data_IF_579422280358
#
_entry.id   IF_579422280358
#
_cell.length_a   1.000
_cell.length_b   1.000
_cell.length_c   1.000
_cell.angle_alpha   90.00
_cell.angle_beta   90.00
_cell.angle_gamma   90.00
#
_symmetry.space_group_name_H-M   'P 1'
#
loop_
_entity.id
_entity.type
_entity.pdbx_description
1 polymer ?
#
# COMPACT_ATOMS: atom_id res chain seq x y z
N UNK A 1 23.31 -0.44 -14.41
CA UNK A 1 23.78 -1.64 -13.98
C UNK A 1 22.71 -2.33 -14.56
N UNK A 2 23.53 -3.62 -14.41
CA UNK A 2 22.50 -5.35 -15.11
C UNK A 2 22.31 -5.92 -13.35
N UNK A 3 21.15 -6.84 -13.63
CA UNK A 3 21.05 -7.78 -12.41
C UNK A 3 22.41 -8.70 -12.27
N UNK A 4 23.36 -9.12 -13.47
CA UNK A 4 24.50 -9.73 -13.37
C UNK A 4 25.53 -9.10 -12.56
N UNK A 5 25.30 -7.57 -12.85
CA UNK A 5 26.51 -7.25 -11.84
C UNK A 5 26.05 -6.69 -10.07
N UNK A 6 24.50 -6.63 -9.91
CA UNK A 6 24.42 -6.49 -8.82
C UNK A 6 24.08 -7.91 -7.80
N UNK A 7 23.90 -9.00 -8.48
CA UNK A 7 23.91 -10.36 -7.93
C UNK A 7 25.11 -10.83 -6.69
N UNK A 8 26.70 -10.50 -7.08
CA UNK A 8 27.52 -11.30 -6.09
C UNK A 8 27.31 -10.26 -4.75
N UNK A 9 26.97 -8.93 -4.97
CA UNK A 9 26.67 -7.92 -4.19
C UNK A 9 25.88 -8.55 -2.77
N UNK A 10 24.62 -8.65 -3.35
CA UNK A 10 23.56 -9.51 -2.82
C UNK A 10 24.08 -10.68 -2.49
N UNK A 11 24.52 -11.43 -2.75
CA UNK A 11 24.48 -13.06 -2.47
C UNK A 11 25.90 -12.80 -0.70
N UNK A 12 26.51 -11.98 -0.84
CA UNK A 12 27.52 -11.30 0.33
C UNK A 12 26.83 -10.96 1.57
N UNK A 13 25.76 -10.04 1.55
CA UNK A 13 24.41 -9.66 2.17
C UNK A 13 24.79 -11.09 3.56
N UNK A 14 24.36 -10.92 4.63
CA UNK A 14 24.04 -11.50 6.09
C UNK A 14 22.48 -11.87 6.05
N UNK A 15 21.83 -12.56 6.53
CA UNK A 15 20.92 -12.88 6.21
C UNK A 15 19.39 -11.70 6.79
N UNK A 16 19.52 -10.87 7.52
CA UNK A 16 18.98 -9.59 7.80
C UNK A 16 19.24 -9.03 6.73
N UNK A 17 20.23 -8.81 6.34
CA UNK A 17 20.14 -7.77 5.63
C UNK A 17 19.73 -8.12 4.01
N UNK A 18 19.49 -9.34 3.62
CA UNK A 18 18.98 -9.87 2.49
C UNK A 18 17.43 -9.70 2.69
N UNK A 19 16.61 -9.97 3.70
CA UNK A 19 15.73 -9.94 4.24
C UNK A 19 15.05 -8.43 3.72
N UNK A 20 15.71 -7.24 4.13
CA UNK A 20 15.66 -5.98 4.01
C UNK A 20 16.01 -5.63 2.80
N UNK A 21 16.78 -6.01 1.91
CA UNK A 21 16.92 -5.70 0.08
C UNK A 21 15.42 -6.25 0.03
N UNK A 22 14.86 -7.55 0.14
CA UNK A 22 13.61 -8.24 -0.61
C UNK A 22 12.55 -6.91 -0.27
N UNK A 23 12.56 -6.48 0.91
CA UNK A 23 11.51 -5.92 1.71
C UNK A 23 11.46 -4.14 0.80
N UNK A 24 12.40 -3.53 0.38
CA UNK A 24 13.05 -2.85 -0.68
C UNK A 24 12.40 -2.58 -2.11
N UNK A 25 12.83 -3.90 -2.21
CA UNK A 25 12.44 -4.03 -3.58
C UNK A 25 11.37 -4.43 -3.91
N UNK A 26 10.31 -4.80 -2.47
CA UNK A 26 8.94 -5.16 -2.81
C UNK A 26 8.55 -3.70 -2.71
N UNK A 27 8.77 -2.86 -1.90
CA UNK A 27 8.03 -1.28 -1.82
C UNK A 27 8.14 -1.07 -2.80
N UNK A 28 9.64 -0.52 -3.59
CA UNK A 28 10.02 0.20 -4.90
C UNK A 28 9.11 -0.67 -5.86
N UNK A 29 8.56 -1.37 -5.78
CA UNK A 29 7.69 -2.35 -7.20
C UNK A 29 6.13 -1.92 -6.74
N UNK A 30 5.87 -1.99 -5.82
CA UNK A 30 4.23 -1.87 -5.18
C UNK A 30 4.61 0.11 -5.77
N UNK A 31 5.33 0.75 -5.65
CA UNK A 31 5.49 2.46 -5.39
C UNK A 31 5.96 2.50 -7.12
N UNK A 32 5.89 1.51 -7.81
CA UNK A 32 6.18 1.71 -9.45
C UNK A 32 4.86 1.50 -9.99
N UNK A 33 3.85 0.72 -9.24
CA UNK A 33 2.55 1.18 -9.92
C UNK A 33 2.34 2.46 -9.63
N UNK A 34 2.39 3.59 -10.62
CA UNK A 34 1.71 4.73 -11.26
C UNK A 34 0.39 4.48 -10.24
N UNK A 35 0.12 4.32 -9.00
CA UNK A 35 -1.14 5.05 -8.15
C UNK A 35 -1.18 6.61 -8.69
N UNK A 36 -1.22 7.24 -9.74
CA UNK A 36 -1.43 8.34 -10.01
C UNK A 36 -3.26 8.24 -9.80
N UNK A 37 -2.65 9.56 -8.37
CA UNK A 37 -3.95 8.92 -7.61
C UNK A 37 -5.48 9.42 -8.11
N UNK A 38 -5.31 10.34 -9.19
CA UNK A 38 -5.79 11.54 -9.91
C UNK A 38 -5.54 11.89 -11.26
N UNK A 39 -5.97 11.60 -12.45
CA UNK A 39 -5.76 12.27 -13.78
C UNK A 39 -6.03 13.88 -13.87
N UNK A 40 -4.82 14.54 -14.53
CA UNK A 40 -5.48 16.15 -14.52
C UNK A 40 -6.80 16.29 -15.34
N UNK A 41 -7.66 17.51 -15.18
CA UNK A 41 -9.29 17.11 -15.29
C UNK A 41 -9.90 16.50 -15.63
N UNK A 42 -9.57 15.11 -14.62
CA UNK A 42 -10.47 14.42 -14.49
C UNK A 42 -11.94 14.80 -13.54
N UNK A 43 -13.19 14.51 -13.99
CA UNK A 43 -13.71 14.75 -12.93
C UNK A 43 -14.09 13.27 -12.42
N UNK A 44 -14.16 13.10 -10.78
CA UNK A 44 -14.57 11.87 -10.36
C UNK A 44 -15.76 12.06 -9.14
N UNK A 45 -16.74 10.82 -10.20
CA UNK A 45 -17.77 10.45 -8.82
C UNK A 45 -17.62 10.17 -7.54
N UNK A 46 -17.23 11.31 -6.93
CA UNK A 46 -17.40 10.95 -5.26
C UNK A 46 -18.25 10.42 -4.70
N UNK A 47 -18.54 9.44 -4.63
CA UNK A 47 -20.11 9.00 -3.63
C UNK A 47 -19.97 10.17 -2.45
N UNK A 48 -20.71 11.05 -2.36
CA UNK A 48 -20.99 11.92 -1.08
C UNK A 48 -22.04 11.12 0.15
N UNK A 49 -21.26 11.24 0.92
CA UNK A 49 -22.68 10.97 2.17
C UNK A 49 -23.48 11.56 2.27
N UNK A 50 -23.78 12.97 1.62
CA UNK A 50 -25.23 13.71 1.62
C UNK A 50 -26.51 13.15 2.24
N UNK A 51 -26.94 11.84 1.95
CA UNK A 51 -28.32 11.21 2.11
C UNK A 51 -27.96 9.98 2.62
N UNK A 52 -26.71 9.69 3.18
CA UNK A 52 -26.40 8.96 3.90
C UNK A 52 -26.33 9.06 5.45
N UNK A 53 -27.33 9.56 5.58
CA UNK A 53 -27.74 9.70 7.77
C UNK A 53 -27.74 8.40 8.23
N UNK A 54 -27.04 8.40 9.29
CA UNK A 54 -26.42 7.73 10.43
C UNK A 54 -25.43 6.34 9.55
N UNK A 55 -25.12 7.10 8.60
CA UNK A 55 -23.41 5.89 8.19
C UNK A 55 -22.39 6.01 9.07
N UNK A 56 -22.27 7.26 9.40
CA UNK A 56 -21.66 7.16 10.71
C UNK A 56 -21.77 6.37 11.76
N UNK A 57 -22.35 6.40 12.39
CA UNK A 57 -22.80 5.23 13.48
C UNK A 57 -22.69 3.98 12.90
N UNK A 58 -23.24 3.13 11.87
CA UNK A 58 -23.14 2.24 11.03
C UNK A 58 -21.50 1.73 11.04
N UNK A 59 -20.65 2.56 10.61
CA UNK A 59 -19.35 2.49 10.75
C UNK A 59 -18.68 2.39 12.05
N UNK A 60 -19.13 3.47 12.80
CA UNK A 60 -18.33 3.29 14.58
C UNK A 60 -18.59 1.56 15.15
N UNK A 61 -19.79 0.96 14.33
CA UNK A 61 -20.57 -0.07 15.15
C UNK A 61 -19.17 -0.99 14.63
N UNK A 62 -19.28 -0.92 13.20
CA UNK A 62 -18.65 -1.76 12.29
C UNK A 62 -17.02 -1.99 12.57
N UNK A 63 -16.15 -0.36 13.18
CA UNK A 63 -14.85 -0.63 13.51
C UNK A 63 -15.07 -1.13 14.97
N UNK A 64 -15.76 -0.87 15.91
CA UNK A 64 -15.64 -1.79 17.27
C UNK A 64 -15.60 -2.97 17.20
N UNK A 65 -16.50 -3.80 16.23
CA UNK A 65 -16.70 -5.04 15.89
C UNK A 65 -15.17 -5.66 15.68
N UNK A 66 -14.93 -5.11 14.91
CA UNK A 66 -13.68 -5.32 14.21
C UNK A 66 -12.23 -5.20 15.09
N UNK A 67 -12.78 -4.46 16.08
CA UNK A 67 -11.05 -4.07 17.26
C UNK A 67 -11.42 -5.24 18.57
N UNK A 68 -12.68 -5.81 18.47
CA UNK A 68 -12.94 -7.12 19.17
C UNK A 68 -12.93 -8.26 18.49
N UNK A 69 -12.44 -8.16 17.31
CA UNK A 69 -12.21 -9.54 16.99
C UNK A 69 -10.67 -10.23 16.87
N UNK A 70 -9.89 -9.82 17.79
CA UNK A 70 -8.68 -10.38 17.79
C UNK A 70 -8.66 -10.98 19.34
#
# INVERSE_FOLDING_TARGET
>A
MTLSDVLPAARQLSVTEKLKLIRILAEDLEMAEEISPLEPFKAYDLPTPYDSFGAGAVLMESLKKSNMGQ
#
